data_IF_900447934894
#
_entry.id   IF_900447934894
#
_cell.length_a   1.000
_cell.length_b   1.000
_cell.length_c   1.000
_cell.angle_alpha   90.00
_cell.angle_beta   90.00
_cell.angle_gamma   90.00
#
_symmetry.space_group_name_H-M   'P 1'
#
loop_
_entity.id
_entity.type
_entity.pdbx_description
1 polymer ?
#
# COMPACT_ATOMS: atom_id res chain seq x y z
N UNK A 1 13.88 -12.13 19.91
CA UNK A 1 14.45 -11.37 19.33
C UNK A 1 14.11 -10.10 19.47
N UNK A 2 14.54 -8.80 19.07
CA UNK A 2 14.29 -7.20 19.58
C UNK A 2 13.22 -7.37 18.39
N UNK A 3 13.02 -7.83 17.27
CA UNK A 3 12.41 -7.81 16.26
C UNK A 3 10.91 -8.34 16.44
N UNK A 4 10.99 -9.69 17.09
CA UNK A 4 9.53 -10.01 17.37
C UNK A 4 8.70 -8.80 18.68
N UNK A 5 9.76 -7.87 19.23
CA UNK A 5 9.36 -7.36 20.39
C UNK A 5 8.78 -5.97 19.36
N UNK A 6 9.58 -5.26 18.68
CA UNK A 6 9.32 -4.07 17.48
C UNK A 6 7.51 -4.24 16.59
N UNK A 7 7.71 -6.07 16.07
CA UNK A 7 6.30 -6.02 15.80
C UNK A 7 5.19 -6.16 16.40
N UNK A 8 5.07 -6.65 17.50
CA UNK A 8 3.98 -6.90 18.46
C UNK A 8 4.27 -5.36 18.54
N UNK A 9 4.68 -4.43 19.16
CA UNK A 9 4.07 -3.14 19.70
C UNK A 9 4.13 -2.01 18.24
N UNK A 10 5.01 -2.44 17.33
CA UNK A 10 4.05 -1.55 15.92
C UNK A 10 2.62 -1.65 15.64
N UNK A 11 1.99 -3.58 15.60
CA UNK A 11 1.12 -3.61 14.91
C UNK A 11 0.17 -3.44 16.10
N UNK A 12 0.46 -3.79 17.45
CA UNK A 12 -0.55 -2.99 18.79
C UNK A 12 -0.92 -2.19 19.08
N UNK A 13 -0.18 -1.03 18.38
CA UNK A 13 -0.14 0.37 18.19
C UNK A 13 -1.17 0.79 16.80
N UNK A 14 -0.91 0.47 15.85
CA UNK A 14 -1.98 0.24 15.09
C UNK A 14 -3.60 -0.32 14.93
N UNK A 15 -3.72 -1.67 15.51
CA UNK A 15 -4.55 -1.32 15.98
C UNK A 15 -5.28 -0.92 17.39
N UNK A 16 -4.48 -0.56 18.31
CA UNK A 16 -5.05 0.53 19.14
C UNK A 16 -5.96 1.50 18.88
N UNK A 17 -4.77 2.25 18.14
CA UNK A 17 -5.12 3.62 16.97
C UNK A 17 -6.50 2.92 15.99
N UNK A 18 -6.71 2.30 15.56
CA UNK A 18 -7.98 2.16 14.76
C UNK A 18 -8.88 2.06 15.45
N UNK A 19 -9.17 0.93 16.61
CA UNK A 19 -10.12 0.99 18.06
C UNK A 19 -10.19 2.19 18.24
N UNK A 20 -9.53 3.20 18.66
CA UNK A 20 -9.62 4.13 19.35
C UNK A 20 -10.62 5.15 18.30
N UNK A 21 -9.85 5.86 17.02
CA UNK A 21 -10.59 6.29 15.71
C UNK A 21 -12.47 5.58 15.82
N UNK A 22 -12.32 4.13 15.76
CA UNK A 22 -14.04 3.44 15.93
C UNK A 22 -14.76 4.40 16.99
N UNK A 23 -14.15 4.34 18.39
CA UNK A 23 -14.72 4.54 19.52
C UNK A 23 -14.99 6.33 19.40
N UNK A 24 -13.97 6.81 19.03
CA UNK A 24 -14.73 8.31 18.90
C UNK A 24 -15.55 8.48 17.84
N UNK A 25 -15.63 8.03 16.92
CA UNK A 25 -16.70 7.97 16.17
C UNK A 25 -17.92 7.80 16.67
N UNK A 26 -17.92 6.55 17.26
CA UNK A 26 -19.23 6.46 18.03
C UNK A 26 -20.07 6.82 19.24
N UNK A 27 -18.70 7.37 20.18
CA UNK A 27 -19.19 8.14 21.44
C UNK A 27 -19.28 9.66 21.63
N UNK A 28 -18.78 10.57 20.55
CA UNK A 28 -18.32 11.80 20.45
C UNK A 28 -19.50 12.32 18.83
N UNK A 29 -20.01 11.67 18.68
CA UNK A 29 -20.81 11.80 17.57
C UNK A 29 -19.88 12.66 16.31
N UNK A 30 -18.88 12.59 16.13
CA UNK A 30 -17.60 12.77 15.93
C UNK A 30 -17.74 12.53 13.99
N UNK A 31 -18.62 11.93 13.39
CA UNK A 31 -18.69 11.13 12.31
C UNK A 31 -18.95 12.41 11.42
N UNK A 32 -19.48 13.76 11.12
CA UNK A 32 -20.00 14.82 10.95
C UNK A 32 -18.60 15.84 10.98
N UNK A 33 -17.46 15.37 11.72
CA UNK A 33 -16.41 16.11 11.82
C UNK A 33 -15.44 16.37 10.61
N UNK A 34 -15.22 17.24 10.00
CA UNK A 34 -14.24 17.35 8.49
C UNK A 34 -13.01 17.08 9.35
N UNK A 35 -12.11 17.75 10.06
CA UNK A 35 -11.53 17.66 10.55
C UNK A 35 -11.05 15.77 11.07
N UNK A 36 -12.03 15.31 11.63
CA UNK A 36 -11.98 13.40 11.95
C UNK A 36 -11.61 12.70 10.88
N UNK A 37 -12.36 13.38 9.46
CA UNK A 37 -12.25 12.66 8.80
C UNK A 37 -10.72 12.50 7.83
N UNK A 38 -10.37 14.36 7.89
CA UNK A 38 -9.25 14.36 7.74
C UNK A 38 -7.64 14.33 7.78
N UNK A 39 -7.87 14.02 9.16
CA UNK A 39 -7.05 13.23 10.50
C UNK A 39 -6.60 11.60 9.75
N UNK A 40 -8.11 11.15 10.38
CA UNK A 40 -8.32 9.55 9.92
C UNK A 40 -7.83 9.32 7.93
N UNK A 41 -7.89 9.91 7.53
CA UNK A 41 -7.34 9.60 5.97
C UNK A 41 -6.06 10.05 5.62
N UNK A 42 -5.16 11.10 6.68
CA UNK A 42 -3.52 10.99 6.77
C UNK A 42 -3.11 9.74 7.75
N UNK A 43 -3.64 9.67 8.68
CA UNK A 43 -3.44 8.67 9.40
C UNK A 43 -3.41 7.09 8.29
N UNK A 44 -4.22 6.71 7.45
CA UNK A 44 -4.95 5.60 6.91
C UNK A 44 -3.57 5.22 5.65
N UNK A 45 -3.20 6.80 4.89
CA UNK A 45 -1.92 6.57 4.41
C UNK A 45 -0.49 6.20 5.06
N UNK A 46 -0.45 6.86 6.37
CA UNK A 46 1.06 6.83 6.80
C UNK A 46 0.61 5.17 7.18
N UNK A 47 -0.14 4.84 8.19
CA UNK A 47 -0.96 3.55 8.11
C UNK A 47 -0.29 2.28 6.99
N UNK A 48 -0.65 2.47 6.05
CA UNK A 48 -0.47 1.69 4.86
C UNK A 48 0.87 1.55 4.87
N UNK A 49 1.19 2.78 4.35
CA UNK A 49 3.45 2.39 4.22
C UNK A 49 3.87 2.15 5.25
N UNK A 50 3.63 2.16 6.91
CA UNK A 50 3.89 1.71 7.66
C UNK A 50 3.90 -0.14 7.75
N UNK A 51 2.78 -0.64 7.57
CA UNK A 51 2.38 -2.14 7.93
C UNK A 51 3.23 -2.82 6.22
N UNK A 52 3.22 -1.91 5.24
CA UNK A 52 4.09 -2.35 4.26
C UNK A 52 5.70 -2.28 4.79
N UNK A 53 5.79 -1.76 4.91
CA UNK A 53 7.35 -1.47 5.21
C UNK A 53 7.73 -2.70 6.38
N UNK A 54 6.83 -2.66 7.36
CA UNK A 54 6.97 -3.79 8.26
C UNK A 54 7.25 -5.24 8.11
N UNK A 55 6.42 -6.03 6.76
CA UNK A 55 6.10 -6.42 6.14
C UNK A 55 7.65 -6.92 5.73
N UNK A 56 7.77 -6.03 4.78
CA UNK A 56 9.25 -5.97 4.32
C UNK A 56 10.44 -6.58 4.68
N UNK A 57 10.67 -5.90 5.71
CA UNK A 57 11.30 -5.78 7.32
C UNK A 57 11.43 -7.69 7.70
N UNK A 58 10.27 -8.38 8.00
CA UNK A 58 10.28 -9.25 8.03
C UNK A 58 11.22 -10.43 7.23
N UNK A 59 10.16 -10.17 6.14
CA UNK A 59 10.50 -10.98 4.52
C UNK A 59 11.87 -10.84 4.14
N UNK A 60 12.34 -9.80 4.27
CA UNK A 60 13.69 -9.72 4.07
C UNK A 60 14.96 -10.26 5.09
N UNK A 61 14.56 -10.41 6.19
CA UNK A 61 15.17 -11.24 7.84
C UNK A 61 15.01 -12.30 7.45
N UNK A 62 13.61 -12.97 6.67
CA UNK A 62 13.88 -14.33 6.58
C UNK A 62 14.28 -15.01 5.65
N UNK A 63 13.91 -14.22 4.00
CA UNK A 63 14.66 -14.47 2.73
C UNK A 63 16.26 -14.32 2.60
N UNK A 64 17.35 -14.01 3.38
CA UNK A 64 18.44 -13.22 3.36
C UNK A 64 19.28 -13.75 1.99
N UNK A 65 19.04 -15.08 2.19
CA UNK A 65 19.93 -15.93 1.19
C UNK A 65 19.45 -15.97 -0.47
N UNK A 66 20.26 -15.95 -1.37
CA UNK A 66 20.11 -15.51 -2.82
C UNK A 66 19.24 -16.29 -3.08
N UNK A 67 19.39 -17.46 -2.87
CA UNK A 67 18.38 -18.64 -3.60
C UNK A 67 16.96 -18.50 -3.05
N UNK A 68 16.83 -18.15 -1.83
CA UNK A 68 15.32 -17.93 -1.42
C UNK A 68 14.40 -16.26 -2.42
N UNK A 69 15.79 -15.36 -2.74
CA UNK A 69 15.08 -14.20 -3.55
C UNK A 69 14.21 -14.92 -4.56
N UNK A 70 14.12 -15.99 -5.31
CA UNK A 70 13.26 -16.60 -6.43
C UNK A 70 11.81 -16.50 -5.90
N UNK A 71 11.54 -16.40 -4.97
CA UNK A 71 10.30 -16.32 -3.86
C UNK A 71 9.56 -15.36 -4.19
N UNK A 72 10.08 -13.83 -3.62
CA UNK A 72 9.71 -12.98 -3.66
C UNK A 72 8.22 -12.91 -4.45
N UNK A 73 8.43 -13.07 -6.14
CA UNK A 73 7.26 -13.08 -6.62
C UNK A 73 6.13 -13.47 -6.78
N UNK A 74 6.12 -14.61 -5.37
CA UNK A 74 4.90 -15.48 -4.94
C UNK A 74 4.67 -14.47 -4.32
N UNK A 75 5.14 -14.35 -3.18
CA UNK A 75 5.11 -13.52 -2.03
C UNK A 75 4.40 -11.82 -2.06
N UNK A 76 4.94 -11.29 -3.54
CA UNK A 76 3.91 -10.11 -3.91
C UNK A 76 3.01 -10.82 -4.36
N UNK A 77 2.25 -11.52 -5.29
CA UNK A 77 1.15 -12.29 -5.58
C UNK A 77 0.25 -12.35 -4.35
N UNK A 78 0.74 -12.82 -3.30
CA UNK A 78 0.08 -12.66 -1.73
C UNK A 78 -0.65 -11.35 -1.98
N UNK A 79 0.18 -10.16 -1.94
CA UNK A 79 -0.99 -9.36 -1.99
C UNK A 79 -1.87 -8.71 -2.85
N UNK A 80 -1.64 -8.95 -4.08
CA UNK A 80 -3.01 -8.90 -5.19
C UNK A 80 -3.83 -9.79 -4.81
N UNK A 81 -3.90 -11.06 -3.99
CA UNK A 81 -4.78 -11.84 -3.99
C UNK A 81 -5.35 -11.17 -2.55
N UNK A 82 -4.77 -10.61 -1.76
CA UNK A 82 -5.12 -9.68 -0.87
C UNK A 82 -5.85 -8.31 -0.71
N UNK A 83 -5.87 -7.67 -2.21
CA UNK A 83 -6.19 -6.88 -2.69
C UNK A 83 -7.53 -7.20 -3.25
N UNK A 84 -7.89 -8.04 -4.03
CA UNK A 84 -8.86 -9.33 -4.45
C UNK A 84 -9.96 -9.10 -3.43
N UNK A 85 -9.49 -9.70 -2.52
CA UNK A 85 -10.27 -10.25 -0.94
C UNK A 85 -10.60 -8.88 -0.46
N UNK A 86 -10.23 -7.81 -0.24
CA UNK A 86 -10.21 -6.37 0.28
C UNK A 86 -11.28 -5.91 -0.68
N UNK A 87 -11.19 -5.77 -1.56
CA UNK A 87 -12.06 -4.81 -2.76
C UNK A 87 -13.40 -5.68 -2.60
N UNK A 88 -13.68 -7.18 -2.70
CA UNK A 88 -14.58 -8.01 -2.17
C UNK A 88 -15.62 -7.54 -1.19
N UNK A 89 -14.55 -7.22 -0.07
CA UNK A 89 -15.01 -6.91 1.11
C UNK A 89 -15.60 -5.71 1.25
N UNK A 90 -15.08 -4.63 0.81
CA UNK A 90 -15.60 -3.05 0.69
C UNK A 90 -16.69 -3.01 -0.42
N UNK A 91 -16.89 -3.81 -1.73
CA UNK A 91 -17.83 -3.65 -2.46
C UNK A 91 -18.86 -4.15 -1.70
N UNK A 92 -19.07 -4.98 -1.05
CA UNK A 92 -19.85 -5.73 0.42
C UNK A 92 -20.79 -4.79 1.08
N UNK A 93 -20.11 -4.23 1.11
CA UNK A 93 -20.14 -3.22 2.87
C UNK A 93 -20.56 -1.64 2.25
N UNK A 94 -20.33 -1.43 0.70
CA UNK A 94 -20.15 -0.04 0.49
C UNK A 94 -22.14 -0.12 -0.05
N UNK A 95 -23.11 -0.85 -0.04
CA UNK A 95 -24.00 -0.91 0.38
C UNK A 95 -25.26 -0.59 1.25
N UNK A 96 -24.04 -0.78 2.55
CA UNK A 96 -24.78 -0.74 3.94
C UNK A 96 -23.53 0.56 4.93
N UNK A 97 -23.55 1.72 3.96
CA UNK A 97 -23.02 2.73 4.22
C UNK A 97 -23.64 3.39 5.47
N UNK A 98 -24.55 2.65 6.91
CA UNK A 98 -25.09 3.44 8.06
C UNK A 98 -24.00 2.46 8.75
N UNK A 99 -24.09 3.61 9.86
CA UNK A 99 -23.51 3.41 10.90
C UNK A 99 -22.69 2.52 11.09
N UNK A 100 -23.60 1.08 11.35
CA UNK A 100 -23.27 -0.31 11.18
C UNK A 100 -22.20 -0.80 10.20
N UNK A 101 -22.01 -0.22 9.04
CA UNK A 101 -21.18 -0.54 8.02
C UNK A 101 -19.96 -0.59 8.09
N UNK A 102 -19.91 1.14 8.41
CA UNK A 102 -18.60 1.76 8.63
C UNK A 102 -18.03 1.05 10.06
N UNK A 103 -18.57 0.79 11.18
CA UNK A 103 -17.68 0.13 12.10
C UNK A 103 -17.33 -1.74 11.98
N UNK A 104 -17.97 -2.44 11.21
CA UNK A 104 -17.76 -3.82 10.30
C UNK A 104 -16.88 -3.08 9.46
N UNK A 105 -16.71 -2.76 8.94
CA UNK A 105 -15.16 -2.39 8.18
C UNK A 105 -14.36 -2.20 8.91
N UNK A 106 -13.94 -1.88 9.61
CA UNK A 106 -12.90 -0.84 10.46
C UNK A 106 -12.56 -2.20 11.49
N UNK A 107 -13.61 -3.05 11.80
CA UNK A 107 -13.86 -4.30 12.90
C UNK A 107 -12.56 -5.04 12.03
N UNK A 108 -13.01 -5.13 10.57
CA UNK A 108 -12.69 -6.57 9.37
C UNK A 108 -11.06 -5.86 9.50
N UNK A 109 -10.60 -4.66 8.75
CA UNK A 109 -9.15 -4.45 8.92
C UNK A 109 -8.67 -3.93 10.29
N UNK A 110 -9.33 -4.27 11.49
CA UNK A 110 -8.50 -4.75 12.64
C UNK A 110 -8.42 -6.32 12.94
N UNK A 111 -9.02 -7.03 12.78
CA UNK A 111 -9.09 -8.25 12.55
C UNK A 111 -7.89 -9.14 11.49
N UNK A 112 -8.16 -8.39 10.43
CA UNK A 112 -6.54 -8.38 9.14
C UNK A 112 -5.17 -8.64 9.75
N UNK A 113 -5.51 -7.43 10.58
CA UNK A 113 -4.52 -6.26 11.07
C UNK A 113 -4.05 -7.64 12.44
N UNK A 114 -4.24 -7.93 13.28
CA UNK A 114 -4.10 -9.07 14.30
C UNK A 114 -4.17 -10.04 13.62
N UNK A 115 -4.56 -10.89 12.54
CA UNK A 115 -4.06 -11.74 12.00
C UNK A 115 -2.90 -11.85 11.24
N UNK A 116 -2.50 -10.33 10.48
CA UNK A 116 -1.27 -10.80 10.26
C UNK A 116 -0.08 -10.33 11.32
N UNK A 117 -0.57 -9.63 12.35
CA UNK A 117 0.39 -9.64 13.30
C UNK A 117 0.93 -11.10 13.75
N UNK A 118 -0.38 -11.79 14.08
CA UNK A 118 -0.02 -13.18 14.47
C UNK A 118 0.90 -14.00 13.54
N UNK A 119 0.88 -13.85 12.01
CA UNK A 119 1.38 -14.73 11.01
C UNK A 119 2.84 -14.07 11.25
N UNK A 120 3.19 -12.74 10.90
CA UNK A 120 4.29 -12.20 11.56
C UNK A 120 5.28 -12.84 12.43
N UNK A 121 4.88 -13.10 13.81
CA UNK A 121 5.26 -13.69 14.83
C UNK A 121 5.49 -14.95 14.75
N UNK A 122 4.31 -15.77 13.51
CA UNK A 122 4.20 -17.41 13.82
C UNK A 122 5.79 -17.44 12.74
N UNK A 123 6.02 -17.41 11.69
CA UNK A 123 7.24 -17.24 10.95
C UNK A 123 8.29 -16.86 11.18
N UNK A 124 8.72 -15.61 12.06
CA UNK A 124 9.42 -15.57 12.76
C UNK A 124 9.99 -16.47 14.09
N UNK A 125 9.08 -16.81 14.91
CA UNK A 125 9.35 -18.41 15.64
C UNK A 125 9.64 -19.34 14.97
N UNK A 126 9.18 -19.85 13.85
CA UNK A 126 9.86 -21.19 13.30
C UNK A 126 11.25 -20.50 12.42
N UNK A 127 11.63 -19.79 11.76
CA UNK A 127 12.83 -19.40 11.79
C UNK A 127 13.99 -19.34 12.88
N UNK A 128 14.83 -20.91 12.62
CA UNK A 128 15.63 -20.55 13.86
C UNK A 128 16.95 -19.86 14.08
N UNK A 129 16.81 -18.91 13.11
CA UNK A 129 18.00 -17.65 12.57
C UNK A 129 18.03 -16.72 14.07
N UNK A 130 18.50 -17.45 15.15
CA UNK A 130 19.18 -16.40 16.00
C UNK A 130 20.43 -15.28 15.57
N UNK A 131 20.14 -15.65 14.47
CA UNK A 131 20.92 -13.65 13.35
C UNK A 131 20.46 -12.73 14.24
N UNK A 132 20.81 -12.67 15.30
CA UNK A 132 21.04 -11.08 15.76
C UNK A 132 21.07 -10.03 14.77
N UNK A 133 19.69 -9.32 14.56
CA UNK A 133 20.49 -8.17 13.72
C UNK A 133 21.35 -7.38 14.30
N UNK A 134 22.87 -7.33 13.21
CA UNK A 134 24.08 -6.58 14.09
C UNK A 134 23.23 -5.02 14.03
N UNK A 135 23.10 -4.89 15.12
CA UNK A 135 22.79 -3.01 15.63
C UNK A 135 23.88 -2.72 15.99
N UNK A 136 25.56 -3.75 16.33
CA UNK A 136 25.86 -2.96 16.78
C UNK A 136 26.99 -1.72 15.69
N UNK A 137 26.71 -2.08 14.43
CA UNK A 137 26.68 -1.13 13.29
C UNK A 137 25.24 0.19 13.00
N UNK A 138 24.20 0.03 13.33
CA UNK A 138 23.20 1.02 14.28
C UNK A 138 23.58 1.72 15.32
N UNK A 139 24.55 2.08 15.56
CA UNK A 139 25.50 3.57 16.63
C UNK A 139 25.36 4.46 16.01
N UNK A 140 23.91 5.14 15.23
CA UNK A 140 23.65 6.61 15.05
C UNK A 140 22.51 6.94 15.13
N UNK A 141 21.93 7.73 15.62
CA UNK A 141 20.33 8.10 15.46
C UNK A 141 19.75 8.10 14.17
N UNK A 142 18.32 7.90 14.00
CA UNK A 142 17.91 7.94 12.58
C UNK A 142 17.74 8.75 11.93
N UNK A 143 18.51 9.75 12.05
CA UNK A 143 18.50 11.41 11.22
C UNK A 143 20.38 10.90 10.88
N UNK A 144 21.44 10.19 11.79
CA UNK A 144 22.42 10.15 11.11
C UNK A 144 22.38 9.21 10.16
N UNK A 145 21.65 8.23 10.42
CA UNK A 145 21.27 6.65 9.47
C UNK A 145 20.96 7.47 7.51
N UNK A 146 19.65 8.11 8.12
CA UNK A 146 19.26 9.07 6.61
C UNK A 146 20.76 9.75 6.16
N UNK A 147 21.09 10.36 6.80
CA UNK A 147 21.86 11.52 6.40
C UNK A 147 23.24 10.78 5.71
N UNK A 148 23.95 9.49 6.27
CA UNK A 148 25.15 8.72 5.80
C UNK A 148 23.67 7.73 4.56
N UNK A 149 23.27 7.31 4.95
CA UNK A 149 22.82 6.62 3.61
C UNK A 149 22.35 7.78 2.01
N UNK A 150 21.91 9.27 2.44
CA UNK A 150 21.94 10.35 1.27
C UNK A 150 23.45 10.33 0.62
N UNK A 151 24.43 10.40 1.48
CA UNK A 151 25.89 10.80 0.87
C UNK A 151 26.10 9.36 0.23
N UNK A 152 25.61 8.38 -0.04
CA UNK A 152 25.66 7.48 -0.84
C UNK A 152 24.74 7.40 -2.67
N UNK A 153 25.69 8.22 -3.57
CA UNK A 153 24.96 8.52 -5.05
C UNK A 153 24.15 7.42 -5.30
N UNK A 154 24.35 6.38 -4.97
CA UNK A 154 23.00 4.75 -5.79
C UNK A 154 21.80 5.50 -4.71
N UNK A 155 22.21 5.22 -3.41
CA UNK A 155 20.94 5.58 -2.62
C UNK A 155 20.45 6.95 -2.74
N UNK A 156 20.75 7.82 -2.92
CA UNK A 156 20.80 9.19 -3.22
C UNK A 156 19.29 8.99 -4.39
N UNK A 157 19.87 8.48 -5.66
CA UNK A 157 19.24 8.62 -6.72
C UNK A 157 18.05 7.74 -6.80
N UNK A 158 18.24 6.60 -6.14
CA UNK A 158 16.85 6.01 -6.46
C UNK A 158 15.83 6.41 -5.08
N UNK A 159 16.25 7.46 -4.08
CA UNK A 159 15.21 8.05 -2.97
C UNK A 159 15.08 8.92 -4.24
N UNK A 160 15.49 10.13 -4.83
CA UNK A 160 14.97 10.81 -5.76
C UNK A 160 13.84 10.56 -6.96
N UNK A 161 14.48 9.32 -7.09
CA UNK A 161 13.55 8.41 -8.07
C UNK A 161 12.24 8.39 -7.66
N UNK A 162 11.91 7.44 -6.14
CA UNK A 162 11.55 7.16 -5.20
C UNK A 162 10.42 8.71 -5.23
N UNK A 163 10.89 9.45 -4.83
CA UNK A 163 9.99 10.81 -4.63
C UNK A 163 9.43 11.39 -5.45
N UNK A 164 10.07 11.29 -6.74
CA UNK A 164 9.89 11.97 -7.72
C UNK A 164 7.90 11.38 -8.46
N UNK A 165 8.25 9.76 -8.69
CA UNK A 165 7.35 9.02 -8.73
C UNK A 165 6.00 9.11 -8.16
N UNK A 166 6.46 9.24 -6.37
CA UNK A 166 5.50 8.88 -5.39
C UNK A 166 4.50 10.70 -5.52
N UNK A 167 5.29 11.10 -5.39
CA UNK A 167 4.62 12.53 -6.25
C UNK A 167 3.60 12.31 -7.34
N UNK A 168 4.25 12.24 -8.37
CA UNK A 168 3.44 12.01 -9.55
C UNK A 168 2.25 11.19 -9.32
N UNK A 169 2.55 9.77 -8.84
CA UNK A 169 1.17 9.04 -8.21
C UNK A 169 -0.24 10.10 -7.43
N UNK A 170 0.47 10.63 -6.37
CA UNK A 170 -0.18 11.42 -5.58
C UNK A 170 -1.22 12.82 -6.47
N UNK A 171 -0.64 13.10 -7.32
CA UNK A 171 -1.35 14.19 -8.10
C UNK A 171 -2.32 13.18 -8.92
N UNK A 172 -1.57 11.93 -9.75
CA UNK A 172 -2.25 11.27 -10.80
C UNK A 172 -3.92 10.72 -9.47
N UNK A 173 -3.74 10.67 -8.58
CA UNK A 173 -4.69 9.89 -7.72
C UNK A 173 -5.71 11.08 -6.94
N UNK A 174 -5.03 12.24 -6.88
CA UNK A 174 -6.28 13.05 -6.75
C UNK A 174 -6.90 13.86 -7.65
N UNK A 175 -6.12 14.02 -9.06
CA UNK A 175 -7.19 14.03 -9.59
C UNK A 175 -8.18 13.23 -10.76
N UNK A 176 -7.82 12.15 -10.61
CA UNK A 176 -8.81 10.83 -10.47
C UNK A 176 -10.00 10.94 -9.75
N UNK A 177 -9.93 10.99 -7.85
CA UNK A 177 -10.57 11.40 -7.10
C UNK A 177 -11.94 12.61 -7.35
N UNK A 178 -10.70 14.20 -8.10
CA UNK A 178 -11.85 14.76 -8.32
C UNK A 178 -12.99 14.50 -9.91
N UNK A 179 -12.03 14.05 -10.84
CA UNK A 179 -13.01 13.57 -11.88
C UNK A 179 -14.46 12.22 -11.65
N UNK A 180 -13.64 11.43 -10.70
CA UNK A 180 -14.83 10.49 -10.09
C UNK A 180 -16.13 11.87 -9.10
N UNK A 181 -15.37 12.75 -8.52
CA UNK A 181 -16.12 13.16 -7.52
C UNK A 181 -17.18 14.17 -8.43
N UNK A 182 -16.93 14.71 -9.45
CA UNK A 182 -17.69 15.32 -10.56
C UNK A 182 -18.49 14.31 -11.33
N UNK A 183 -18.44 13.19 -11.69
CA UNK A 183 -19.23 11.97 -12.11
C UNK A 183 -20.24 11.81 -11.59
N UNK A 184 -20.14 11.92 -9.82
CA UNK A 184 -21.15 11.19 -9.22
C UNK A 184 -20.82 12.01 -7.85
N UNK A 185 -22.34 12.24 -7.38
CA UNK A 185 -22.27 12.86 -5.84
C UNK A 185 -22.27 12.07 -4.94
N UNK A 186 -22.71 10.97 -5.29
CA UNK A 186 -22.98 9.96 -4.38
C UNK A 186 -21.91 9.14 -3.89
N UNK A 187 -21.66 8.88 -2.91
CA UNK A 187 -20.11 8.64 -2.31
C UNK A 187 -20.01 6.59 -2.37
N UNK A 188 -21.61 5.76 -2.17
CA UNK A 188 -21.56 4.70 -2.13
C UNK A 188 -20.98 4.45 -4.34
N UNK A 189 -21.68 5.04 -4.62
CA UNK A 189 -21.27 4.71 -6.36
C UNK A 189 -19.79 4.78 -6.08
N UNK A 190 -19.21 6.23 -5.91
CA UNK A 190 -17.50 6.49 -6.21
C UNK A 190 -16.98 5.50 -5.05
N UNK A 191 -17.59 4.99 -4.20
CA UNK A 191 -16.64 3.79 -3.66
C UNK A 191 -17.14 2.50 -4.54
N UNK A 192 -18.08 1.95 -4.61
CA UNK A 192 -18.19 1.08 -5.86
C UNK A 192 -17.27 1.02 -6.91
N UNK A 193 -17.06 1.97 -7.67
CA UNK A 193 -16.28 2.30 -8.59
C UNK A 193 -14.82 1.49 -8.52
N UNK A 194 -14.42 2.32 -7.29
CA UNK A 194 -13.06 2.25 -7.14
C UNK A 194 -12.62 0.60 -6.60
N UNK A 195 -14.14 0.02 -5.91
CA UNK A 195 -13.87 -1.02 -5.48
C UNK A 195 -13.94 -2.00 -6.86
N UNK A 196 -14.56 -1.99 -7.95
CA UNK A 196 -14.97 -2.21 -8.80
C UNK A 196 -13.23 -2.28 -9.62
N UNK A 197 -12.72 -1.23 -9.98
CA UNK A 197 -11.10 -0.96 -10.72
C UNK A 197 -10.49 -1.66 -9.82
N UNK A 198 -10.25 -2.12 -8.43
CA UNK A 198 -9.76 -2.68 -7.61
C UNK A 198 -9.84 -4.55 -7.98
N UNK A 199 -10.93 -4.56 -8.38
CA UNK A 199 -11.29 -6.31 -8.81
C UNK A 199 -10.95 -6.11 -9.96
N UNK A 200 -10.54 -5.38 -10.73
CA UNK A 200 -9.99 -5.74 -12.17
C UNK A 200 -8.14 -5.44 -11.97
N UNK A 201 -8.05 -4.24 -11.51
CA UNK A 201 -6.36 -4.48 -11.22
C UNK A 201 -5.61 -5.31 -10.39
N UNK A 202 -6.22 -5.85 -9.91
CA UNK A 202 -5.60 -6.90 -8.51
C UNK A 202 -5.39 -7.85 -9.44
N UNK A 203 -6.29 -8.69 -9.89
CA UNK A 203 -5.95 -10.45 -11.54
C UNK A 203 -5.50 -9.65 -12.44
N UNK A 204 -5.52 -8.62 -13.28
CA UNK A 204 -4.07 -8.49 -13.85
C UNK A 204 -3.02 -8.50 -13.63
N UNK A 205 -2.57 -7.34 -12.16
CA UNK A 205 -1.63 -7.46 -11.66
C UNK A 205 -0.63 -8.65 -11.28
N UNK A 206 -1.28 -9.50 -10.84
CA UNK A 206 -1.50 -11.17 -9.79
C UNK A 206 -0.84 -11.84 -11.49
N UNK A 207 -1.73 -12.15 -12.57
CA UNK A 207 -0.96 -12.53 -13.86
C UNK A 207 0.14 -11.85 -14.41
N UNK A 208 0.19 -10.82 -14.22
CA UNK A 208 2.07 -9.88 -14.70
C UNK A 208 2.77 -10.51 -13.88
N UNK A 209 2.80 -10.30 -12.59
CA UNK A 209 3.81 -10.45 -12.03
C UNK A 209 3.96 -12.43 -11.53
N UNK A 210 3.16 -12.96 -12.36
CA UNK A 210 3.36 -14.69 -12.12
C UNK A 210 4.56 -14.47 -13.21
N UNK A 211 3.85 -14.57 -14.29
CA UNK A 211 4.07 -14.97 -15.08
C UNK A 211 5.08 -14.41 -16.67
N UNK A 212 4.74 -12.61 -16.62
CA UNK A 212 5.58 -12.06 -17.49
C UNK A 212 6.69 -10.63 -16.67
N UNK A 213 6.45 -11.01 -15.15
CA UNK A 213 7.79 -10.03 -14.79
C UNK A 213 8.90 -10.05 -15.29
N UNK A 214 9.31 -11.51 -15.13
CA UNK A 214 10.42 -11.99 -15.63
C UNK A 214 10.83 -11.70 -17.02
N UNK A 215 10.05 -12.17 -18.06
CA UNK A 215 9.83 -11.62 -19.36
C UNK A 215 10.29 -10.33 -20.23
N UNK A 216 9.49 -9.46 -18.82
CA UNK A 216 9.70 -8.20 -18.88
C UNK A 216 11.14 -7.49 -18.84
N UNK A 217 11.60 -8.16 -17.99
CA UNK A 217 12.87 -7.69 -17.38
C UNK A 217 13.83 -8.06 -17.90
N UNK A 218 13.80 -9.06 -18.42
CA UNK A 218 14.58 -9.58 -19.51
C UNK A 218 14.90 -9.44 -20.77
N UNK A 219 13.47 -8.57 -21.51
CA UNK A 219 13.62 -8.57 -22.81
C UNK A 219 14.14 -7.06 -22.55
N UNK A 220 13.17 -6.20 -21.69
CA UNK A 220 13.15 -4.61 -21.74
C UNK A 220 14.23 -3.89 -21.17
N UNK A 221 14.23 -4.95 -19.72
CA UNK A 221 15.51 -3.99 -19.04
C UNK A 221 15.09 -3.10 -17.91
N UNK A 222 15.72 -3.40 -16.44
CA UNK A 222 14.75 -2.25 -15.46
C UNK A 222 14.94 -0.88 -15.90
N UNK A 223 16.17 -0.44 -16.90
CA UNK A 223 16.53 0.94 -17.02
C UNK A 223 15.14 1.33 -17.79
N UNK A 224 14.56 0.41 -18.84
CA UNK A 224 13.81 1.03 -19.97
C UNK A 224 12.38 1.11 -18.95
N UNK A 225 12.17 0.07 -18.38
CA UNK A 225 10.74 -0.26 -17.35
C UNK A 225 10.80 1.06 -16.74
N UNK A 226 11.84 1.89 -16.11
CA UNK A 226 11.79 2.86 -15.27
C UNK A 226 11.34 3.78 -16.12
N UNK A 227 11.72 3.96 -16.83
CA UNK A 227 11.58 5.38 -18.08
C UNK A 227 10.56 5.39 -18.65
N UNK A 228 9.67 3.69 -18.97
CA UNK A 228 8.76 4.07 -19.34
C UNK A 228 7.30 4.61 -18.09
N UNK A 229 7.62 4.28 -17.56
CA UNK A 229 6.95 5.38 -16.21
C UNK A 229 6.52 6.16 -16.04
N UNK A 230 8.02 7.44 -16.80
CA UNK A 230 7.42 8.69 -17.35
C UNK A 230 6.77 9.03 -18.12
N UNK A 231 7.18 8.40 -19.12
CA UNK A 231 6.34 8.23 -20.63
C UNK A 231 4.52 8.00 -20.16
N UNK A 232 4.30 6.92 -19.40
CA UNK A 232 2.86 6.30 -19.08
C UNK A 232 2.12 7.59 -18.15
N UNK A 233 2.86 8.56 -17.38
CA UNK A 233 2.58 9.37 -16.41
C UNK A 233 2.12 10.86 -17.57
N UNK A 234 2.78 10.87 -18.48
CA UNK A 234 3.23 12.14 -19.29
C UNK A 234 1.67 11.80 -20.08
N UNK A 235 1.00 10.72 -20.72
CA UNK A 235 0.10 10.16 -21.21
C UNK A 235 -1.10 10.39 -20.46
N UNK A 236 -0.92 9.85 -19.15
CA UNK A 236 -1.89 10.05 -18.15
C UNK A 236 -2.44 11.74 -17.61
N UNK A 237 -1.73 12.64 -17.71
CA UNK A 237 -1.96 13.66 -17.52
C UNK A 237 -2.58 14.68 -18.45
N UNK A 238 -2.35 14.06 -20.06
CA UNK A 238 -2.30 14.40 -21.04
C UNK A 238 -4.14 14.17 -21.27
N UNK A 239 -4.18 12.60 -20.98
CA UNK A 239 -5.49 12.26 -21.04
C UNK A 239 -6.53 12.60 -20.09
N UNK A 240 -6.35 13.06 -18.47
CA UNK A 240 -6.85 13.42 -17.92
C UNK A 240 -7.22 15.11 -18.13
N UNK A 241 -6.37 15.93 -18.91
CA UNK A 241 -6.53 17.27 -19.13
C UNK A 241 -7.64 16.99 -20.17
N UNK A 242 -7.70 16.33 -21.67
CA UNK A 242 -8.46 16.33 -23.19
C UNK A 242 -9.69 15.83 -22.50
N UNK A 243 -9.74 14.55 -21.98
CA UNK A 243 -11.03 13.53 -21.71
C UNK A 243 -10.89 13.42 -19.88
N UNK A 244 -11.33 14.40 -19.19
CA UNK A 244 -11.83 14.30 -17.74
C UNK A 244 -13.33 13.64 -17.90
N UNK A 245 -12.69 11.84 -17.62
CA UNK A 245 -14.06 11.08 -17.52
C UNK A 245 -13.78 10.32 -16.97
N UNK A 246 -14.92 9.02 -16.53
CA UNK A 246 -14.75 8.00 -15.57
C UNK A 246 -14.27 6.93 -16.43
N UNK A 247 -14.10 6.81 -17.56
CA UNK A 247 -13.74 6.11 -18.30
C UNK A 247 -11.64 5.95 -18.65
N UNK A 248 -11.43 7.64 -19.01
CA UNK A 248 -10.36 7.94 -18.65
C UNK A 248 -9.41 7.48 -17.73
N UNK A 249 -10.49 7.87 -16.17
CA UNK A 249 -9.72 7.26 -14.95
C UNK A 249 -9.39 5.68 -14.59
N UNK A 250 -10.44 5.12 -15.16
CA UNK A 250 -10.45 4.04 -15.30
C UNK A 250 -9.04 3.17 -16.51
N UNK A 251 -9.14 3.78 -17.54
CA UNK A 251 -8.06 3.06 -18.24
C UNK A 251 -6.71 3.85 -17.89
N UNK A 252 -6.52 4.67 -17.93
CA UNK A 252 -5.68 5.23 -16.91
C UNK A 252 -4.92 4.50 -15.33
N UNK A 253 -5.68 4.43 -14.58
CA UNK A 253 -5.56 3.07 -13.04
C UNK A 253 -4.89 2.32 -13.59
N UNK A 254 -5.42 1.21 -14.37
CA UNK A 254 -5.38 0.30 -14.79
C UNK A 254 -3.80 0.31 -15.35
N UNK A 255 -3.40 0.73 -16.54
CA UNK A 255 -2.20 0.88 -16.82
C UNK A 255 -1.39 1.55 -15.46
N UNK A 256 -1.28 2.46 -15.05
CA UNK A 256 -0.29 3.25 -14.22
C UNK A 256 0.38 1.62 -12.81
N UNK A 257 -0.95 0.91 -12.63
CA UNK A 257 -0.71 0.62 -11.66
C UNK A 257 -0.75 -1.28 -11.97
N UNK A 258 -1.18 -1.82 -12.93
CA UNK A 258 -0.63 -2.79 -13.76
C UNK A 258 0.67 -2.98 -13.99
N UNK A 259 1.29 -1.99 -15.00
CA UNK A 259 2.59 -2.06 -15.52
C UNK A 259 3.16 -0.97 -14.93
#
# INVERSE_FOLDING_TARGET
SNLKKIILYCYSFLILNLILFLLSWRTFGLGDSIWLGRIFYVWCNVYSFFVVSLFWVVIINLYRDSKKRSFYGVIMAGGSLGAIFGSEISKRFSGSFDELGLELFSLSAALFLFLAMLLALYMLSISNNDQTIDTDNAGGGSFDAIKNSLQINEIRNIASYVWIWTALMTVQWITAINIVEDWSQNSEQRLRFFAIMEQVISPLTLIIQLFFTNLIIKKIGIKNILLSYGILFCIAFILYGLIPSIISVGVVTVFLRVF
#
